data_IF_038262551678
#
_entry.id   IF_038262551678
#
_cell.length_a   1.000
_cell.length_b   1.000
_cell.length_c   1.000
_cell.angle_alpha   90.00
_cell.angle_beta   90.00
_cell.angle_gamma   90.00
#
_symmetry.space_group_name_H-M   'P 1'
#
loop_
_entity.id
_entity.type
_entity.pdbx_description
1 polymer ?
#
# COMPACT_ATOMS: atom_id res chain seq x y z
N UNK A 1 54.24 3.04 28.73
CA UNK A 1 53.31 2.61 29.72
C UNK A 1 51.65 2.33 29.36
N UNK A 2 51.28 1.26 28.64
CA UNK A 2 50.83 0.18 29.25
C UNK A 2 49.55 0.38 30.04
N UNK A 3 48.78 0.14 29.41
CA UNK A 3 47.33 -0.51 29.72
C UNK A 3 46.29 -0.82 28.63
N UNK A 4 46.39 -2.26 27.81
CA UNK A 4 45.84 -3.28 27.14
C UNK A 4 44.64 -2.81 27.25
N UNK A 5 43.55 -2.89 26.24
CA UNK A 5 43.43 -3.63 25.10
C UNK A 5 42.60 -5.28 25.71
N UNK A 6 41.28 -5.13 26.43
CA UNK A 6 40.76 -6.27 26.87
C UNK A 6 39.20 -6.15 26.04
N UNK A 7 39.36 -6.74 24.69
CA UNK A 7 38.44 -7.29 24.42
C UNK A 7 38.00 -8.27 22.62
N UNK A 8 39.56 -7.86 22.44
CA UNK A 8 39.65 -8.47 20.95
C UNK A 8 40.37 -10.15 21.21
N UNK A 9 40.40 -10.67 22.42
CA UNK A 9 41.09 -12.09 22.85
C UNK A 9 40.02 -12.83 22.91
N UNK A 10 38.63 -13.03 22.76
CA UNK A 10 37.69 -13.96 23.07
C UNK A 10 37.57 -14.88 21.66
N UNK A 11 37.95 -14.45 20.67
CA UNK A 11 37.64 -15.47 19.31
C UNK A 11 38.96 -16.20 18.43
N UNK A 12 40.21 -15.80 19.05
CA UNK A 12 41.35 -16.44 18.68
C UNK A 12 42.23 -17.36 19.61
N UNK A 13 41.37 -18.49 20.59
CA UNK A 13 41.67 -19.30 20.93
C UNK A 13 40.29 -20.95 20.77
N UNK A 14 39.88 -20.54 19.78
CA UNK A 14 39.63 -21.75 19.32
C UNK A 14 40.24 -22.97 18.42
N UNK A 15 41.53 -22.13 18.34
CA UNK A 15 42.45 -23.21 17.69
C UNK A 15 42.72 -24.77 18.15
N UNK A 16 41.85 -25.53 17.73
CA UNK A 16 42.23 -26.76 17.89
C UNK A 16 43.22 -27.45 19.13
N UNK A 17 42.83 -27.51 20.82
CA UNK A 17 42.87 -28.35 21.80
C UNK A 17 42.01 -29.48 20.58
N UNK A 18 42.39 -30.40 20.40
CA UNK A 18 42.28 -30.99 20.09
C UNK A 18 43.66 -31.96 20.52
N UNK A 19 43.04 -32.23 21.90
CA UNK A 19 44.82 -33.05 22.70
C UNK A 19 44.73 -34.73 21.68
N UNK A 20 45.31 -34.68 20.68
CA UNK A 20 45.71 -35.69 20.05
C UNK A 20 46.39 -36.44 21.29
N UNK A 21 45.73 -37.29 22.02
CA UNK A 21 46.13 -38.09 22.70
C UNK A 21 46.87 -39.38 22.00
N UNK A 22 48.25 -39.36 21.71
CA UNK A 22 48.86 -40.05 20.89
C UNK A 22 48.46 -41.12 22.20
N UNK A 23 48.10 -42.03 21.06
CA UNK A 23 47.13 -43.58 21.38
C UNK A 23 49.19 -43.80 21.78
N UNK A 24 49.45 -43.96 22.80
CA UNK A 24 50.65 -45.05 22.95
C UNK A 24 50.55 -45.92 22.00
N UNK A 25 51.41 -46.52 21.01
CA UNK A 25 51.10 -48.03 20.71
C UNK A 25 50.59 -48.89 22.24
N UNK A 26 49.72 -49.46 22.32
CA UNK A 26 49.35 -50.72 23.48
C UNK A 26 50.25 -51.49 22.25
N UNK A 27 52.05 -51.89 23.26
CA UNK A 27 52.46 -52.82 22.46
C UNK A 27 52.32 -54.25 23.24
N UNK A 28 50.70 -54.62 23.77
CA UNK A 28 50.00 -55.75 23.47
C UNK A 28 50.07 -56.34 22.34
N UNK A 29 50.81 -57.88 22.68
CA UNK A 29 50.96 -59.04 21.45
C UNK A 29 49.39 -58.50 20.44
N UNK A 30 49.76 -58.38 19.22
CA UNK A 30 49.14 -58.30 18.17
C UNK A 30 49.34 -59.63 17.83
N UNK A 31 48.03 -60.59 17.84
CA UNK A 31 48.14 -62.30 17.69
C UNK A 31 47.38 -61.97 16.30
N UNK A 32 48.75 -62.94 15.76
CA UNK A 32 48.62 -62.81 14.19
C UNK A 32 47.29 -62.94 13.28
N UNK A 33 46.65 -62.53 12.65
CA UNK A 33 45.55 -62.97 12.31
C UNK A 33 45.41 -64.66 10.73
N UNK A 34 45.51 -65.58 11.67
CA UNK A 34 45.70 -66.79 11.32
C UNK A 34 44.00 -67.24 10.58
N UNK A 35 43.60 -68.23 9.84
CA UNK A 35 42.92 -68.49 9.46
C UNK A 35 41.67 -68.60 10.11
N UNK A 36 42.06 -69.40 11.40
CA UNK A 36 41.03 -69.33 12.94
C UNK A 36 40.76 -68.15 13.44
N UNK A 37 41.76 -67.06 13.45
CA UNK A 37 41.50 -65.86 14.10
C UNK A 37 40.83 -65.02 13.17
N UNK A 38 41.19 -64.80 11.96
CA UNK A 38 39.87 -64.01 11.02
C UNK A 38 38.81 -63.37 11.33
N UNK A 39 38.14 -64.73 11.69
CA UNK A 39 36.61 -64.26 12.49
C UNK A 39 36.78 -63.45 13.25
N UNK A 40 37.37 -63.42 14.40
CA UNK A 40 37.83 -62.62 15.79
C UNK A 40 37.92 -61.12 15.20
N UNK A 41 38.87 -61.43 14.73
CA UNK A 41 39.62 -59.93 14.24
C UNK A 41 38.67 -59.26 13.35
N UNK A 42 37.73 -59.81 12.23
CA UNK A 42 36.57 -59.18 11.53
C UNK A 42 35.67 -58.77 12.56
N UNK A 43 35.26 -59.18 13.63
CA UNK A 43 34.42 -58.82 14.39
C UNK A 43 34.68 -57.97 15.24
N UNK A 44 36.10 -57.45 15.41
CA UNK A 44 36.75 -56.43 16.55
C UNK A 44 36.55 -55.07 15.43
N UNK A 45 36.93 -55.66 14.41
CA UNK A 45 37.12 -54.20 13.59
C UNK A 45 35.92 -53.77 13.44
N UNK A 46 35.02 -54.65 12.91
CA UNK A 46 33.20 -54.80 12.49
C UNK A 46 33.04 -53.72 13.65
N UNK A 47 33.03 -54.21 15.39
CA UNK A 47 32.71 -53.63 16.20
C UNK A 47 32.96 -51.94 16.68
N UNK A 48 34.04 -51.91 16.32
CA UNK A 48 35.08 -50.63 16.21
C UNK A 48 34.41 -49.73 15.26
N UNK A 49 33.87 -50.62 13.68
CA UNK A 49 33.25 -49.29 12.94
C UNK A 49 32.01 -49.32 13.33
N UNK A 50 31.45 -50.16 14.09
CA UNK A 50 30.02 -49.60 14.35
C UNK A 50 29.70 -48.78 15.56
N UNK A 51 30.74 -48.54 16.12
CA UNK A 51 31.02 -47.14 17.20
C UNK A 51 30.99 -45.84 16.31
N UNK A 52 31.59 -45.96 14.60
CA UNK A 52 31.01 -44.63 13.49
C UNK A 52 29.62 -44.85 13.34
N UNK A 53 29.29 -45.75 12.95
CA UNK A 53 27.65 -45.62 12.53
C UNK A 53 26.68 -44.90 13.54
N UNK A 54 26.43 -43.94 12.96
CA UNK A 54 25.42 -42.91 13.69
C UNK A 54 24.08 -43.57 13.72
N UNK A 55 23.60 -44.53 14.66
CA UNK A 55 22.13 -45.20 14.82
C UNK A 55 21.46 -43.89 14.93
N UNK A 56 20.80 -43.72 13.54
CA UNK A 56 19.86 -42.74 13.72
C UNK A 56 18.16 -43.60 14.25
N UNK A 57 18.41 -43.97 15.08
CA UNK A 57 17.20 -45.03 15.85
C UNK A 57 16.53 -44.55 16.11
N UNK A 58 16.10 -43.31 15.60
CA UNK A 58 14.62 -42.04 15.59
C UNK A 58 13.86 -42.82 14.76
N UNK A 59 13.01 -43.23 14.82
CA UNK A 59 11.65 -43.41 13.81
C UNK A 59 11.40 -42.16 13.05
N UNK A 60 11.95 -41.78 11.55
CA UNK A 60 11.44 -40.86 10.93
C UNK A 60 10.40 -39.83 11.53
N UNK A 61 9.47 -40.75 11.51
CA UNK A 61 8.31 -39.91 12.22
C UNK A 61 8.30 -39.10 13.70
N UNK A 62 9.03 -39.83 14.66
CA UNK A 62 9.61 -39.22 15.51
C UNK A 62 10.12 -37.68 15.28
N UNK A 63 11.37 -37.35 14.45
CA UNK A 63 12.17 -36.41 14.36
C UNK A 63 11.10 -35.48 13.36
N UNK A 64 10.44 -36.25 12.68
CA UNK A 64 9.11 -35.42 11.87
C UNK A 64 8.19 -34.93 12.49
N UNK A 65 7.93 -35.57 13.55
CA UNK A 65 6.60 -35.07 14.49
C UNK A 65 7.39 -33.61 15.26
N UNK A 66 9.07 -33.80 15.94
CA UNK A 66 9.50 -32.32 16.77
C UNK A 66 9.75 -31.62 15.87
N UNK A 67 10.32 -31.73 14.74
CA UNK A 67 10.52 -30.94 13.84
C UNK A 67 9.43 -29.54 13.07
N UNK A 68 8.14 -30.81 13.37
CA UNK A 68 6.85 -30.20 13.12
C UNK A 68 6.29 -29.21 14.37
N UNK A 69 6.51 -29.74 15.30
CA UNK A 69 6.02 -28.94 16.71
C UNK A 69 7.13 -27.85 16.74
N UNK A 70 8.04 -27.84 16.62
CA UNK A 70 9.12 -26.77 16.63
C UNK A 70 8.66 -25.60 15.95
N UNK A 71 8.23 -26.16 14.47
CA UNK A 71 7.95 -25.03 13.53
C UNK A 71 6.77 -24.01 13.84
N UNK A 72 5.83 -24.89 14.51
CA UNK A 72 4.29 -24.63 14.93
C UNK A 72 4.49 -23.78 15.96
N UNK A 73 5.34 -24.36 17.10
CA UNK A 73 5.73 -23.20 18.14
C UNK A 73 6.47 -22.07 17.91
N UNK A 74 7.42 -21.90 16.73
CA UNK A 74 7.80 -21.15 16.00
C UNK A 74 6.80 -20.36 15.35
N UNK A 75 6.10 -20.50 14.86
CA UNK A 75 4.77 -19.83 14.41
C UNK A 75 3.68 -18.94 15.05
N UNK A 76 3.42 -19.77 16.44
CA UNK A 76 2.96 -19.34 16.98
C UNK A 76 3.81 -18.33 18.74
N UNK A 77 4.79 -18.67 18.14
CA UNK A 77 5.56 -17.39 19.35
C UNK A 77 5.57 -16.14 18.06
N UNK A 78 6.22 -16.51 17.03
CA UNK A 78 5.90 -15.48 16.10
C UNK A 78 4.44 -14.68 16.13
N UNK A 79 3.41 -15.19 15.70
CA UNK A 79 2.21 -14.94 15.96
C UNK A 79 1.95 -13.95 17.40
N UNK A 80 1.58 -14.46 18.38
CA UNK A 80 1.99 -13.80 19.63
C UNK A 80 2.49 -12.43 19.39
N UNK A 81 4.14 -12.27 19.34
CA UNK A 81 4.89 -11.56 19.09
C UNK A 81 4.49 -10.40 18.13
N UNK A 82 3.88 -10.51 16.77
CA UNK A 82 3.69 -9.83 15.98
C UNK A 82 2.21 -9.51 16.32
N UNK A 83 1.29 -9.52 16.88
CA UNK A 83 0.35 -9.17 17.78
C UNK A 83 0.29 -7.96 18.69
N UNK A 84 1.84 -8.60 19.29
CA UNK A 84 1.91 -7.29 20.26
C UNK A 84 1.96 -6.19 20.15
N UNK A 85 3.70 -6.14 18.69
CA UNK A 85 3.96 -5.31 18.61
C UNK A 85 3.18 -4.22 17.44
N UNK A 86 2.06 -5.04 16.13
CA UNK A 86 1.10 -3.85 15.81
C UNK A 86 -0.23 -3.68 16.91
N UNK A 87 -0.68 -4.41 17.90
CA UNK A 87 -2.05 -4.04 17.94
C UNK A 87 -1.11 -3.18 19.67
N UNK A 88 -0.38 -3.49 20.64
CA UNK A 88 0.07 -2.88 21.72
C UNK A 88 0.87 -2.19 21.50
N UNK A 89 2.30 -2.26 20.72
CA UNK A 89 3.24 -1.33 20.56
C UNK A 89 3.04 -0.33 19.32
N UNK A 90 1.88 -0.87 18.02
CA UNK A 90 1.68 0.30 17.23
C UNK A 90 2.97 0.28 16.27
N UNK A 91 3.47 -0.35 16.11
CA UNK A 91 4.93 -0.70 15.80
C UNK A 91 5.16 -0.05 13.78
N UNK A 92 5.39 0.53 13.58
CA UNK A 92 5.81 1.00 12.00
C UNK A 92 7.10 0.68 11.37
N UNK A 93 7.85 0.02 11.92
CA UNK A 93 9.14 -0.68 11.12
C UNK A 93 8.89 -0.89 10.32
N UNK A 94 10.50 -1.17 9.21
CA UNK A 94 10.30 -1.54 8.28
C UNK A 94 9.99 -3.18 8.39
N UNK A 95 10.43 -3.94 9.37
CA UNK A 95 10.51 -4.86 9.31
C UNK A 95 8.89 -5.45 9.99
N UNK A 96 8.31 -5.17 10.66
CA UNK A 96 6.59 -5.27 11.05
C UNK A 96 6.04 -5.02 9.58
N UNK A 97 6.20 -3.45 8.84
CA UNK A 97 5.27 -3.72 7.45
C UNK A 97 5.80 -4.72 6.48
N UNK A 98 7.06 -5.28 6.15
CA UNK A 98 7.28 -6.14 5.37
C UNK A 98 6.57 -7.71 6.20
N UNK A 99 6.25 -8.02 7.07
CA UNK A 99 5.80 -8.70 7.28
C UNK A 99 4.53 -9.19 6.98
N UNK A 100 3.92 -7.33 7.47
CA UNK A 100 2.29 -7.64 6.90
C UNK A 100 1.74 -7.67 5.72
N UNK A 101 2.79 -7.68 4.81
CA UNK A 101 2.79 -7.70 3.16
C UNK A 101 2.40 -9.19 3.11
N UNK A 102 2.96 -10.36 3.79
CA UNK A 102 3.33 -11.68 3.93
C UNK A 102 1.93 -12.56 4.70
N UNK A 103 1.72 -11.79 5.98
CA UNK A 103 0.88 -11.95 6.85
C UNK A 103 -0.30 -11.14 7.19
N UNK A 104 -1.39 -11.32 6.62
CA UNK A 104 -2.91 -10.48 6.31
C UNK A 104 -3.23 -10.23 8.05
N UNK A 105 -2.67 -9.57 9.50
CA UNK A 105 -3.37 -8.71 10.10
C UNK A 105 -3.93 -7.91 9.74
N UNK A 106 -5.56 -8.09 10.64
CA UNK A 106 -6.22 -7.55 10.55
C UNK A 106 -6.67 -6.40 11.52
N UNK A 107 -6.72 -4.56 11.05
CA UNK A 107 -7.22 -3.73 11.96
C UNK A 107 -8.42 -3.35 11.87
N UNK A 108 -9.34 -3.50 11.34
CA UNK A 108 -10.68 -3.33 11.13
C UNK A 108 -11.35 -4.99 10.22
N UNK A 109 -12.61 -4.58 10.92
CA UNK A 109 -13.56 -5.49 9.68
C UNK A 109 -14.57 -4.61 9.73
N UNK A 110 -15.14 -5.28 8.41
CA UNK A 110 -16.73 -3.80 8.14
C UNK A 110 -17.29 -5.00 6.85
N UNK A 111 -18.40 -5.44 7.88
CA UNK A 111 -19.05 -6.47 7.83
C UNK A 111 -18.46 -8.19 7.49
N UNK A 112 -18.62 -8.59 5.99
CA UNK A 112 -17.59 -9.82 5.88
C UNK A 112 -16.19 -9.10 5.48
N UNK A 113 -15.73 -8.18 4.78
CA UNK A 113 -14.31 -8.09 4.76
C UNK A 113 -13.63 -7.12 5.88
N UNK A 114 -12.57 -8.18 5.51
CA UNK A 114 -11.21 -7.56 6.70
C UNK A 114 -10.46 -6.24 6.07
N UNK A 115 -10.11 -5.09 6.93
CA UNK A 115 -9.25 -3.88 6.77
C UNK A 115 -8.27 -4.45 7.16
N UNK A 116 -7.05 -4.35 6.36
CA UNK A 116 -5.67 -5.41 6.37
C UNK A 116 -4.62 -3.82 7.25
N UNK A 117 -4.21 -4.47 8.42
CA UNK A 117 -3.03 -3.38 8.84
C UNK A 117 -2.21 -2.50 8.03
N UNK A 118 -1.87 -3.69 6.67
CA UNK A 118 -0.90 -3.60 5.82
C UNK A 118 -1.18 -1.97 5.21
N UNK A 119 -2.54 -2.13 4.81
CA UNK A 119 -2.94 -0.80 3.84
C UNK A 119 -2.98 0.66 4.98
N UNK A 120 -2.69 -0.06 6.21
CA UNK A 120 -3.01 1.08 7.44
C UNK A 120 -1.43 1.49 7.22
N UNK A 121 -0.43 0.67 7.82
CA UNK A 121 0.82 1.41 7.22
C UNK A 121 1.27 1.60 6.18
N UNK A 122 0.75 0.89 5.32
CA UNK A 122 1.65 1.67 3.89
C UNK A 122 1.19 3.25 3.47
N UNK A 123 0.07 3.90 4.23
CA UNK A 123 -0.51 5.29 3.99
C UNK A 123 0.24 5.74 5.19
N UNK A 124 0.52 5.37 6.27
CA UNK A 124 0.77 5.92 7.60
C UNK A 124 2.86 5.97 7.38
N UNK A 125 3.28 5.27 6.53
CA UNK A 125 4.86 5.05 6.43
C UNK A 125 5.34 6.34 5.57
N UNK A 126 4.41 6.33 4.48
CA UNK A 126 4.18 7.37 3.08
C UNK A 126 4.19 8.74 4.04
N UNK A 127 3.57 9.07 5.00
CA UNK A 127 3.47 10.23 6.03
C UNK A 127 4.22 10.13 6.70
N UNK A 128 4.53 9.33 7.59
CA UNK A 128 5.85 10.14 8.50
C UNK A 128 7.19 9.88 7.60
N UNK A 129 7.23 9.44 6.11
CA UNK A 129 8.20 9.75 5.53
C UNK A 129 8.82 11.13 5.32
N UNK A 130 7.51 11.42 4.55
CA UNK A 130 7.40 12.98 4.15
C UNK A 130 7.99 13.63 4.85
N UNK A 131 6.59 13.64 5.93
CA UNK A 131 6.97 14.82 7.38
C UNK A 131 8.44 14.91 8.06
N UNK A 132 9.29 13.65 7.96
CA UNK A 132 10.41 13.69 9.01
C UNK A 132 11.36 14.18 7.77
N UNK A 133 11.21 13.48 6.93
CA UNK A 133 12.40 13.61 5.25
C UNK A 133 12.14 15.03 4.63
N UNK A 134 11.42 15.52 4.77
CA UNK A 134 11.05 16.46 3.46
C UNK A 134 10.76 17.92 4.20
N UNK A 135 9.74 17.61 5.17
CA UNK A 135 9.30 18.95 6.04
C UNK A 135 10.38 19.24 7.68
N UNK A 136 10.80 18.28 7.52
CA UNK A 136 12.02 17.78 8.49
C UNK A 136 11.37 17.88 10.26
N UNK A 137 9.65 17.29 10.34
CA UNK A 137 9.24 17.05 11.16
C UNK A 137 9.87 16.14 12.00
N UNK A 138 10.31 16.16 13.43
CA UNK A 138 10.62 15.29 14.66
C UNK A 138 9.80 14.73 15.37
N UNK A 139 9.19 13.55 15.07
CA UNK A 139 7.69 12.75 15.88
C UNK A 139 8.72 12.72 17.31
N UNK A 140 9.63 12.58 17.22
CA UNK A 140 10.11 12.04 18.51
C UNK A 140 9.76 12.89 19.51
N UNK A 141 9.37 14.65 19.18
CA UNK A 141 9.26 15.42 19.83
C UNK A 141 7.73 15.72 20.81
N UNK A 142 7.44 16.01 21.77
CA UNK A 142 6.14 15.92 22.39
C UNK A 142 4.94 16.63 21.65
N UNK A 143 5.63 17.60 21.12
CA UNK A 143 4.96 18.73 20.75
C UNK A 143 4.29 18.38 19.54
N UNK A 144 5.07 17.57 18.66
CA UNK A 144 4.67 17.31 16.80
C UNK A 144 3.32 15.93 17.07
N UNK A 145 3.71 15.23 17.93
CA UNK A 145 3.23 13.98 18.45
C UNK A 145 1.26 14.22 18.60
N UNK A 146 0.34 14.87 18.89
CA UNK A 146 -0.67 15.34 18.34
C UNK A 146 -1.00 15.39 17.01
N UNK A 147 -0.28 15.79 15.88
CA UNK A 147 -0.58 16.24 14.80
C UNK A 147 -0.12 14.52 14.15
N UNK A 148 0.69 13.21 14.44
CA UNK A 148 0.69 12.61 13.74
C UNK A 148 -0.69 11.58 14.78
N UNK A 149 -0.46 11.99 16.08
CA UNK A 149 -1.84 11.23 16.34
C UNK A 149 -3.22 11.06 15.82
N UNK A 150 -3.39 12.46 15.34
CA UNK A 150 -4.56 13.00 14.40
C UNK A 150 -4.36 12.31 13.22
N UNK A 151 -3.38 12.64 12.31
CA UNK A 151 -3.29 11.66 11.43
C UNK A 151 -3.58 9.99 11.23
N UNK A 152 -3.22 9.27 12.46
CA UNK A 152 -2.91 7.94 12.16
C UNK A 152 -4.87 8.09 12.29
N UNK A 153 -5.60 8.32 13.48
CA UNK A 153 -7.47 8.41 13.27
C UNK A 153 -7.33 8.38 11.72
N UNK A 154 -7.37 9.65 10.96
CA UNK A 154 -7.28 10.22 9.64
C UNK A 154 -6.92 8.73 8.50
N UNK A 155 -5.74 8.47 8.96
CA UNK A 155 -5.72 6.70 8.19
C UNK A 155 -6.00 5.95 8.34
N UNK A 156 -6.39 5.14 9.42
CA UNK A 156 -7.18 4.24 10.02
C UNK A 156 -8.67 4.17 9.27
N UNK A 157 -9.21 5.71 8.94
CA UNK A 157 -10.78 5.91 8.72
C UNK A 157 -10.90 5.84 6.78
N UNK A 158 -9.47 6.43 6.58
CA UNK A 158 -9.48 6.55 5.33
C UNK A 158 -9.60 4.97 4.66
N UNK A 159 -8.46 3.91 5.31
CA UNK A 159 -8.51 2.44 5.02
C UNK A 159 -9.53 1.49 4.90
N UNK A 160 -10.64 2.24 6.15
CA UNK A 160 -11.61 1.40 6.01
C UNK A 160 -12.55 1.78 5.21
N UNK A 161 -12.67 3.34 4.78
CA UNK A 161 -13.13 4.05 3.80
C UNK A 161 -13.64 3.43 2.32
N UNK A 162 -12.07 2.99 2.17
CA UNK A 162 -11.54 2.39 0.76
C UNK A 162 -11.69 0.79 1.07
N UNK A 163 -12.38 0.12 1.85
CA UNK A 163 -12.36 -1.32 2.06
C UNK A 163 -14.50 -1.26 1.72
N UNK A 164 -14.93 0.19 1.96
CA UNK A 164 -16.16 -0.28 1.58
C UNK A 164 -15.95 0.22 0.20
N UNK A 165 -15.77 0.96 -0.17
CA UNK A 165 -15.55 1.29 -1.73
C UNK A 165 -14.80 0.34 -2.34
N UNK A 166 -14.21 -0.84 -2.29
CA UNK A 166 -13.84 -2.05 -2.68
C UNK A 166 -14.97 -3.27 -2.47
N UNK A 167 -15.53 -2.95 -1.60
CA UNK A 167 -17.23 -3.95 -1.34
C UNK A 167 -17.82 -3.43 -2.77
N UNK A 168 -18.20 -2.16 -2.70
CA UNK A 168 -19.57 -1.07 -3.28
C UNK A 168 -18.77 -1.52 -4.99
N UNK A 169 -17.58 -1.60 -4.85
CA UNK A 169 -17.24 -1.87 -6.48
C UNK A 169 -17.23 -2.94 -7.03
N UNK A 170 -17.13 -4.35 -5.95
CA UNK A 170 -17.52 -5.61 -6.57
C UNK A 170 -19.25 -6.09 -6.36
N UNK A 171 -19.82 -5.26 -6.15
CA UNK A 171 -21.10 -5.29 -5.94
C UNK A 171 -21.46 -4.41 -7.37
N UNK A 172 -21.05 -3.72 -7.72
CA UNK A 172 -21.83 -3.07 -9.01
C UNK A 172 -20.75 -3.12 -10.08
N UNK A 173 -19.74 -4.13 -10.17
CA UNK A 173 -19.04 -4.81 -11.32
C UNK A 173 -17.85 -3.60 -11.56
N UNK A 174 -17.59 -2.45 -11.15
CA UNK A 174 -16.58 -1.53 -11.20
C UNK A 174 -15.29 -2.02 -10.93
N UNK A 175 -14.36 -2.12 -11.87
CA UNK A 175 -12.95 -2.20 -12.08
C UNK A 175 -11.83 -0.94 -12.40
N UNK A 176 -10.70 -1.38 -11.91
CA UNK A 176 -9.65 -0.03 -12.66
C UNK A 176 -9.16 -1.18 -13.59
N UNK A 177 -8.86 -0.66 -14.98
CA UNK A 177 -7.55 -1.47 -15.78
C UNK A 177 -6.09 -1.06 -15.20
N UNK A 178 -5.32 -1.66 -15.75
CA UNK A 178 -3.52 -1.16 -16.02
C UNK A 178 -3.78 -0.05 -17.30
N UNK A 179 -4.28 0.00 -18.27
CA UNK A 179 -4.69 1.24 -19.12
C UNK A 179 -4.70 2.45 -18.66
N UNK A 180 -6.05 2.41 -17.53
CA UNK A 180 -6.77 3.52 -16.69
C UNK A 180 -5.53 3.95 -15.86
N UNK A 181 -4.63 3.72 -15.31
CA UNK A 181 -3.59 3.44 -13.90
C UNK A 181 -2.51 3.90 -15.15
N UNK A 182 -1.94 3.37 -16.41
CA UNK A 182 -0.63 3.88 -16.82
C UNK A 182 -1.24 5.48 -17.65
N UNK A 183 -2.40 5.89 -18.28
CA UNK A 183 -2.86 6.91 -18.56
C UNK A 183 -2.74 8.13 -17.64
N UNK A 184 -3.12 7.82 -16.33
CA UNK A 184 -3.85 8.65 -15.24
C UNK A 184 -1.87 9.21 -14.39
N UNK A 185 -1.36 8.16 -14.98
CA UNK A 185 0.11 8.19 -14.67
C UNK A 185 1.11 9.20 -15.69
N UNK A 186 0.45 8.52 -16.98
CA UNK A 186 1.25 9.88 -18.05
C UNK A 186 0.73 11.32 -18.13
N UNK A 187 -0.38 11.37 -17.48
CA UNK A 187 -1.29 13.07 -17.55
C UNK A 187 -0.21 13.54 -16.17
N UNK A 188 -0.07 12.47 -14.90
CA UNK A 188 0.85 13.44 -13.68
C UNK A 188 2.11 13.47 -14.34
N UNK A 189 2.65 13.00 -14.75
CA UNK A 189 4.09 13.42 -15.59
C UNK A 189 4.09 14.51 -16.31
N UNK A 190 2.81 14.69 -17.44
CA UNK A 190 2.62 15.74 -18.19
C UNK A 190 2.33 16.94 -17.20
N UNK A 191 1.98 16.89 -16.04
CA UNK A 191 1.45 17.88 -15.33
C UNK A 191 3.06 18.49 -14.87
N UNK A 192 4.24 17.61 -15.47
CA UNK A 192 5.41 17.98 -14.75
C UNK A 192 5.55 17.71 -13.04
N UNK A 193 4.51 17.30 -12.26
CA UNK A 193 4.12 16.74 -10.64
C UNK A 193 5.21 16.31 -10.52
N UNK A 194 5.13 14.94 -11.33
CA UNK A 194 6.22 13.62 -11.20
C UNK A 194 7.52 13.36 -11.97
N UNK A 195 7.58 14.62 -12.78
CA UNK A 195 8.35 14.69 -13.85
C UNK A 195 8.50 14.20 -15.07
N UNK A 196 9.60 14.49 -15.93
CA UNK A 196 9.24 14.57 -17.45
C UNK A 196 10.15 13.43 -18.15
N UNK A 197 10.62 11.97 -17.27
CA UNK A 197 10.74 11.09 -17.40
C UNK A 197 10.77 10.04 -16.37
N UNK A 198 11.03 8.36 -16.94
CA UNK A 198 10.96 7.80 -15.96
C UNK A 198 12.19 7.76 -14.75
N UNK A 199 13.23 7.61 -14.93
CA UNK A 199 14.14 8.06 -14.01
C UNK A 199 14.24 8.64 -12.71
N UNK A 200 13.75 10.21 -13.33
CA UNK A 200 13.11 11.22 -13.04
C UNK A 200 11.83 10.75 -12.04
N UNK A 201 11.16 10.45 -12.44
CA UNK A 201 9.54 9.77 -11.97
C UNK A 201 9.78 9.03 -10.89
N UNK A 202 10.46 8.05 -10.91
CA UNK A 202 10.86 6.86 -9.88
C UNK A 202 11.91 7.71 -8.63
N UNK A 203 12.70 8.84 -9.31
CA UNK A 203 13.82 9.16 -7.95
C UNK A 203 13.00 10.00 -7.09
N UNK A 204 12.04 10.53 -8.03
CA UNK A 204 11.21 11.63 -7.33
C UNK A 204 9.99 10.50 -6.19
N UNK A 205 9.08 9.69 -7.01
CA UNK A 205 8.18 8.68 -5.88
C UNK A 205 9.50 8.23 -4.59
N UNK A 206 10.66 8.12 -5.05
CA UNK A 206 11.93 7.27 -3.99
C UNK A 206 11.94 8.19 -2.77
N UNK A 207 12.17 9.52 -3.61
CA UNK A 207 12.66 11.16 -2.33
C UNK A 207 11.53 11.32 -1.61
N UNK A 208 10.26 11.61 -2.07
CA UNK A 208 9.33 12.56 -1.42
C UNK A 208 8.24 11.31 -0.79
N UNK A 209 8.33 9.94 -1.31
CA UNK A 209 7.15 8.95 -0.75
C UNK A 209 7.50 7.54 0.14
N UNK A 210 9.27 7.51 -0.72
CA UNK A 210 9.29 6.17 0.14
C UNK A 210 9.09 4.93 -0.99
N UNK A 211 8.57 5.10 -1.84
CA UNK A 211 7.65 4.16 -2.75
C UNK A 211 8.41 3.87 -4.25
N UNK A 212 8.17 2.68 -4.40
CA UNK A 212 8.38 2.04 -5.95
C UNK A 212 7.10 2.37 -6.81
N UNK A 213 7.86 2.37 -8.05
CA UNK A 213 6.83 2.55 -9.69
C UNK A 213 5.12 1.57 -9.06
N UNK A 214 5.94 0.79 -8.17
CA UNK A 214 4.57 -0.56 -8.31
C UNK A 214 3.12 0.37 -7.27
N UNK A 215 3.82 0.39 -5.86
CA UNK A 215 3.76 1.26 -4.50
C UNK A 215 2.50 2.40 -5.04
N UNK A 216 3.21 3.27 -6.42
CA UNK A 216 2.43 4.10 -6.36
C UNK A 216 1.17 3.85 -7.77
N UNK A 217 1.42 2.99 -8.35
CA UNK A 217 0.34 2.44 -9.10
C UNK A 217 -0.55 2.11 -8.64
N UNK A 218 -0.63 1.52 -7.38
CA UNK A 218 -1.62 0.91 -6.03
C UNK A 218 -2.66 2.11 -5.49
N UNK A 219 -1.44 3.36 -5.53
CA UNK A 219 -2.09 4.23 -5.13
C UNK A 219 -3.52 4.74 -6.07
N UNK A 220 -2.97 5.23 -6.85
CA UNK A 220 -3.64 5.58 -8.44
C UNK A 220 -4.60 4.77 -8.79
N UNK A 221 -4.57 3.23 -8.79
CA UNK A 221 -5.69 2.32 -8.80
C UNK A 221 -6.63 2.58 -7.72
N UNK A 222 -6.22 2.76 -6.39
CA UNK A 222 -7.38 2.87 -5.19
C UNK A 222 -8.12 4.82 -5.30
N UNK A 223 -7.11 5.74 -5.96
CA UNK A 223 -7.87 6.57 -6.59
C UNK A 223 -9.02 7.09 -7.33
N UNK A 224 -8.47 6.09 -8.39
CA UNK A 224 -9.67 5.60 -9.75
C UNK A 224 -10.20 5.11 -9.49
N UNK A 225 -10.24 3.97 -8.76
CA UNK A 225 -11.23 3.19 -8.07
C UNK A 225 -12.40 4.19 -6.97
N UNK A 226 -11.75 4.57 -5.93
CA UNK A 226 -12.51 5.78 -5.06
C UNK A 226 -13.26 6.78 -6.48
N UNK A 227 -12.78 7.00 -7.32
CA UNK A 227 -14.02 7.67 -7.86
C UNK A 227 -14.86 7.51 -8.60
N UNK A 228 -14.81 6.32 -9.51
CA UNK A 228 -15.73 5.73 -10.26
C UNK A 228 -16.83 5.08 -9.55
N UNK A 229 -16.63 4.33 -7.90
CA UNK A 229 -17.29 3.98 -7.23
C UNK A 229 -18.13 5.13 -6.81
N UNK A 230 -17.79 6.74 -6.07
CA UNK A 230 -18.65 7.91 -6.04
C UNK A 230 -19.37 8.43 -7.05
N UNK A 231 -18.76 8.22 -8.03
CA UNK A 231 -19.90 8.47 -9.54
C UNK A 231 -21.12 7.70 -9.28
N UNK A 232 -21.41 6.39 -8.95
CA UNK A 232 -22.17 5.85 -8.99
C UNK A 232 -23.07 5.47 -7.77
N UNK A 233 -22.46 6.03 -6.40
CA UNK A 233 -23.04 5.53 -5.06
C UNK A 233 -23.83 7.20 -4.53
N UNK A 234 -23.16 7.94 -5.12
CA UNK A 234 -23.65 9.29 -5.14
C UNK A 234 -24.75 10.38 -6.01
N UNK A 235 -26.53 9.04 -5.51
CA UNK A 235 -27.45 9.08 -6.35
C UNK A 235 -28.18 10.36 -6.79
N UNK A 236 -27.80 11.42 -5.73
CA UNK A 236 -28.22 12.91 -5.69
C UNK A 236 -27.71 13.49 -6.89
N UNK A 237 -25.84 13.72 -6.47
CA UNK A 237 -25.33 14.42 -7.32
C UNK A 237 -25.19 14.20 -8.61
N UNK A 238 -25.44 12.68 -9.05
CA UNK A 238 -25.90 12.52 -10.32
C UNK A 238 -27.64 12.42 -10.80
N UNK A 239 -27.94 12.73 -10.10
CA UNK A 239 -29.67 13.22 -10.09
C UNK A 239 -29.78 14.39 -10.88
N UNK A 240 -28.59 15.37 -10.15
CA UNK A 240 -29.20 16.70 -10.64
C UNK A 240 -28.10 16.77 -11.65
N UNK A 241 -27.02 16.41 -12.16
CA UNK A 241 -26.69 16.51 -13.07
C UNK A 241 -27.27 16.03 -14.22
N UNK A 242 -27.78 14.74 -14.27
CA UNK A 242 -29.00 14.67 -14.90
C UNK A 242 -29.80 15.29 -15.92
N UNK A 243 -30.57 16.08 -14.34
CA UNK A 243 -31.60 17.19 -14.58
C UNK A 243 -30.73 18.56 -15.34
N UNK A 244 -30.33 18.80 -14.99
CA UNK A 244 -29.12 20.08 -15.69
C UNK A 244 -29.04 19.96 -17.34
N UNK A 245 -28.87 18.01 -17.46
CA UNK A 245 -28.62 18.02 -18.66
C UNK A 245 -29.50 18.23 -19.72
N UNK A 246 -30.64 17.65 -19.12
CA UNK A 246 -31.75 17.03 -19.77
C UNK A 246 -32.76 18.25 -19.85
N UNK A 247 -32.19 19.60 -19.04
CA UNK A 247 -32.47 20.90 -18.86
C UNK A 247 -32.11 21.62 -20.30
N UNK A 248 -30.68 21.41 -20.39
CA UNK A 248 -29.80 21.85 -21.15
C UNK A 248 -30.45 21.44 -22.90
N UNK A 249 -30.36 19.85 -23.18
CA UNK A 249 -30.79 19.33 -24.22
C UNK A 249 -32.29 19.78 -24.64
N UNK A 250 -32.84 20.77 -23.78
CA UNK A 250 -34.22 20.67 -23.93
C UNK A 250 -34.24 22.40 -24.76
N UNK A 251 -32.88 22.74 -24.61
CA UNK A 251 -32.73 24.23 -24.71
C UNK A 251 -32.97 25.47 -24.15
N UNK A 252 -32.75 25.00 -22.31
CA UNK A 252 -32.55 25.61 -21.45
C UNK A 252 -31.24 26.92 -21.66
N UNK A 253 -31.33 27.48 -20.74
CA UNK A 253 -30.16 29.15 -21.41
C UNK A 253 -28.74 27.98 -19.50
N UNK A 254 -27.64 27.97 -20.66
CA UNK A 254 -26.29 27.74 -19.73
C UNK A 254 -26.20 28.67 -18.50
N UNK A 255 -26.28 29.66 -18.82
CA UNK A 255 -25.90 30.98 -17.60
C UNK A 255 -26.91 30.67 -16.36
N UNK A 256 -28.27 30.84 -16.68
CA UNK A 256 -29.63 30.44 -15.72
C UNK A 256 -29.02 29.00 -15.40
N UNK A 257 -28.96 27.57 -15.62
CA UNK A 257 -28.61 26.77 -15.54
C UNK A 257 -27.50 26.32 -14.48
N UNK A 258 -26.23 27.12 -14.79
CA UNK A 258 -25.44 27.02 -13.61
C UNK A 258 -25.24 27.95 -12.90
N UNK A 259 -25.81 29.09 -12.24
CA UNK A 259 -26.76 29.56 -11.19
C UNK A 259 -27.72 28.85 -10.44
N UNK A 260 -28.51 28.07 -11.07
CA UNK A 260 -29.02 27.37 -10.24
C UNK A 260 -28.27 25.92 -9.63
N UNK A 261 -28.09 25.61 -10.40
CA UNK A 261 -27.35 23.37 -10.05
C UNK A 261 -25.80 23.77 -9.74
N UNK A 262 -25.10 24.50 -10.00
CA UNK A 262 -23.86 24.87 -10.21
C UNK A 262 -23.04 24.75 -8.57
N UNK A 263 -22.44 23.65 -8.28
CA UNK A 263 -21.87 24.01 -6.75
C UNK A 263 -20.69 24.89 -6.68
N UNK A 264 -19.68 25.25 -7.99
CA UNK A 264 -18.65 26.00 -8.33
C UNK A 264 -19.65 27.22 -7.69
N UNK A 265 -19.26 27.55 -6.78
CA UNK A 265 -19.15 28.74 -5.50
C UNK A 265 -18.97 30.29 -6.50
N UNK A 266 -17.39 30.10 -6.99
CA UNK A 266 -16.27 30.98 -7.78
C UNK A 266 -17.51 31.57 -8.86
N UNK A 267 -18.05 30.39 -9.88
CA UNK A 267 -18.22 31.08 -11.26
C UNK A 267 -20.06 31.14 -12.04
N UNK A 268 -20.37 30.40 -10.71
CA UNK A 268 -22.11 30.01 -10.73
C UNK A 268 -22.90 31.26 -10.24
N UNK A 269 -22.38 32.48 -10.45
CA UNK A 269 -23.25 32.98 -10.27
C UNK A 269 -22.66 34.81 -11.60
N UNK A 270 -21.54 34.01 -12.66
CA UNK A 270 -21.28 34.55 -13.94
C UNK A 270 -20.83 33.41 -14.89
N UNK A 271 -22.20 33.11 -14.94
CA UNK A 271 -22.65 32.09 -15.86
C UNK A 271 -21.90 30.69 -15.81
N UNK A 272 -21.37 30.52 -14.71
CA UNK A 272 -20.68 29.64 -15.05
C UNK A 272 -19.37 29.72 -15.39
N UNK A 273 -18.53 30.56 -16.46
CA UNK A 273 -17.59 31.07 -16.81
C UNK A 273 -15.80 30.84 -15.75
N UNK A 274 -15.29 30.10 -16.43
CA UNK A 274 -13.85 30.43 -15.77
C UNK A 274 -12.90 31.39 -16.46
N UNK A 275 -12.48 31.93 -15.27
CA UNK A 275 -11.79 32.95 -15.43
C UNK A 275 -10.32 32.78 -16.32
N UNK A 276 -10.05 33.37 -17.61
CA UNK A 276 -8.91 33.19 -18.59
C UNK A 276 -9.39 32.06 -19.44
N UNK A 277 -8.35 31.31 -20.35
CA UNK A 277 -8.19 30.63 -21.22
C UNK A 277 -7.76 29.24 -19.99
N UNK A 278 -8.29 27.96 -20.36
CA UNK A 278 -7.43 26.89 -20.15
C UNK A 278 -6.03 26.72 -21.71
N UNK A 279 -5.34 26.47 -20.50
CA UNK A 279 -3.55 26.24 -21.75
C UNK A 279 -3.63 24.56 -21.44
N UNK A 280 -3.90 23.92 -22.17
CA UNK A 280 -4.16 22.28 -22.82
C UNK A 280 -2.42 22.10 -21.87
N UNK A 281 -1.69 22.62 -21.67
CA UNK A 281 -0.18 22.50 -21.06
C UNK A 281 0.12 23.05 -19.81
N UNK A 282 -0.82 23.45 -18.98
CA UNK A 282 -1.59 24.37 -18.08
C UNK A 282 -0.99 23.12 -16.90
N UNK A 283 -0.14 22.58 -15.94
CA UNK A 283 0.43 21.29 -14.95
C UNK A 283 -0.94 21.28 -14.02
N UNK A 284 -2.45 22.54 -14.00
CA UNK A 284 -3.50 22.35 -13.20
C UNK A 284 -4.91 21.40 -13.82
N UNK A 285 -4.73 21.79 -15.16
CA UNK A 285 -5.65 21.72 -16.00
C UNK A 285 -6.17 20.40 -15.67
N UNK A 286 -7.35 19.71 -15.72
CA UNK A 286 -8.03 18.22 -15.73
C UNK A 286 -7.48 17.58 -17.09
N UNK A 287 -7.36 16.42 -17.57
CA UNK A 287 -7.53 15.97 -18.49
C UNK A 287 -9.31 15.71 -19.41
N UNK A 288 -9.61 15.00 -18.38
CA UNK A 288 -11.25 15.16 -19.03
C UNK A 288 -11.49 16.63 -19.65
N UNK A 289 -11.80 17.55 -18.42
CA UNK A 289 -11.94 18.68 -19.17
C UNK A 289 -11.59 19.00 -20.48
N UNK A 290 -9.81 18.83 -20.74
CA UNK A 290 -9.05 19.40 -21.84
C UNK A 290 -9.78 18.32 -22.98
N UNK A 291 -9.72 17.19 -23.03
CA UNK A 291 -9.99 16.03 -23.88
C UNK A 291 -11.39 16.57 -23.97
N UNK A 292 -12.31 16.69 -23.62
CA UNK A 292 -13.91 17.54 -23.84
C UNK A 292 -14.13 18.26 -24.39
N UNK A 293 -13.40 19.40 -23.97
CA UNK A 293 -13.04 21.12 -24.85
C UNK A 293 -12.22 20.97 -26.10
N UNK A 294 -11.20 19.96 -26.81
CA UNK A 294 -10.58 19.83 -27.70
C UNK A 294 -11.44 19.61 -28.70
N UNK A 295 -12.91 18.45 -28.35
CA UNK A 295 -13.49 18.16 -29.57
C UNK A 295 -14.87 19.20 -29.55
N UNK A 296 -15.22 19.58 -28.92
CA UNK A 296 -16.65 20.70 -28.98
C UNK A 296 -16.11 22.14 -29.82
N UNK A 297 -17.11 22.46 -30.23
CA UNK A 297 -16.66 23.92 -31.26
C UNK A 297 -17.06 24.69 -30.27
N UNK A 298 -16.68 26.13 -30.44
CA UNK A 298 -17.60 27.26 -30.01
C UNK A 298 -18.88 27.15 -30.00
N UNK A 299 -19.57 27.76 -28.21
CA UNK A 299 -21.10 27.49 -28.58
C UNK A 299 -21.33 25.92 -27.87
N UNK A 300 -21.16 24.57 -28.37
CA UNK A 300 -21.36 23.23 -27.89
C UNK A 300 -21.38 23.35 -26.52
N UNK A 301 -21.82 22.19 -26.20
CA UNK A 301 -21.87 21.95 -24.64
C UNK A 301 -21.63 20.39 -24.76
N UNK A 302 -21.04 19.93 -23.65
CA UNK A 302 -20.83 18.66 -23.63
C UNK A 302 -21.78 17.71 -22.63
N UNK A 303 -21.72 16.17 -22.68
CA UNK A 303 -22.32 15.47 -21.61
C UNK A 303 -22.00 15.64 -20.73
N UNK A 304 -22.23 14.97 -19.53
CA UNK A 304 -21.86 14.85 -18.30
C UNK A 304 -20.40 14.20 -18.13
N UNK A 305 -19.26 14.50 -17.86
CA UNK A 305 -18.13 14.24 -17.50
C UNK A 305 -17.71 13.92 -15.96
N UNK A 306 -16.53 13.16 -15.47
CA UNK A 306 -16.22 12.82 -14.41
C UNK A 306 -14.86 13.25 -13.96
N UNK A 307 -14.45 14.40 -13.40
CA UNK A 307 -13.53 15.02 -12.89
C UNK A 307 -12.73 14.69 -11.78
N UNK A 308 -13.13 13.19 -11.15
CA UNK A 308 -12.85 12.80 -10.05
C UNK A 308 -13.09 12.98 -8.63
N UNK A 309 -13.65 14.40 -8.64
CA UNK A 309 -13.97 14.82 -7.59
C UNK A 309 -15.17 15.28 -7.54
N UNK A 310 -15.68 15.24 -8.49
CA UNK A 310 -17.11 15.55 -9.04
C UNK A 310 -17.52 15.32 -10.52
N UNK A 311 -18.78 16.01 -10.77
CA UNK A 311 -19.33 15.73 -12.08
C UNK A 311 -19.60 16.98 -12.57
N UNK A 312 -18.91 17.18 -14.17
CA UNK A 312 -19.55 18.73 -14.55
C UNK A 312 -20.04 18.47 -16.09
N UNK A 313 -20.68 19.42 -16.32
CA UNK A 313 -21.40 19.98 -17.86
C UNK A 313 -20.55 21.11 -18.20
N UNK A 314 -19.58 21.26 -19.12
CA UNK A 314 -19.13 22.15 -19.92
C UNK A 314 -19.57 22.91 -21.11
N UNK A 315 -19.45 24.41 -21.41
CA UNK A 315 -19.65 24.63 -22.64
C UNK A 315 -18.43 25.38 -23.34
N UNK A 316 -18.12 25.52 -24.60
CA UNK A 316 -17.05 25.80 -25.31
C UNK A 316 -17.59 27.40 -25.39
N UNK A 317 -16.78 28.12 -25.14
CA UNK A 317 -17.25 29.53 -25.37
C UNK A 317 -16.24 30.12 -26.42
N UNK A 318 -14.91 29.81 -26.56
CA UNK A 318 -14.00 30.06 -27.79
C UNK A 318 -13.17 29.20 -27.78
N UNK A 319 -12.68 28.88 -28.85
CA UNK A 319 -11.28 28.50 -29.00
C UNK A 319 -10.37 29.35 -29.87
N UNK A 320 -8.84 29.90 -29.11
CA UNK A 320 -8.14 30.84 -29.37
C UNK A 320 -6.48 29.84 -29.48
N UNK A 321 -6.88 29.53 -30.41
CA UNK A 321 -5.37 29.24 -30.67
C UNK A 321 -4.75 27.39 -30.03
N UNK A 322 -6.21 26.97 -29.72
CA UNK A 322 -5.69 25.58 -29.01
C UNK A 322 -5.84 26.09 -27.35
N UNK A 323 -6.52 26.93 -26.99
CA UNK A 323 -6.53 27.30 -25.58
C UNK A 323 -8.00 27.40 -25.69
N UNK A 324 -8.81 27.37 -24.57
CA UNK A 324 -10.01 27.03 -24.30
C UNK A 324 -11.08 28.20 -23.02
N UNK A 325 -11.58 28.97 -23.85
CA UNK A 325 -12.74 29.72 -22.78
C UNK A 325 -13.76 28.84 -22.59
N UNK A 326 -14.43 28.81 -21.71
CA UNK A 326 -15.48 27.83 -21.52
C UNK A 326 -16.24 28.16 -20.30
N UNK A 327 -17.05 27.38 -19.94
CA UNK A 327 -18.28 27.96 -18.81
C UNK A 327 -18.45 26.25 -17.99
N UNK A 328 -18.71 25.99 -17.29
CA UNK A 328 -19.34 25.23 -16.21
C UNK A 328 -20.36 24.72 -15.72
N UNK A 329 -20.96 23.44 -15.33
CA UNK A 329 -21.59 23.60 -14.12
C UNK A 329 -21.29 22.11 -13.31
N UNK A 330 -21.04 22.86 -11.83
CA UNK A 330 -19.75 21.37 -11.40
C UNK A 330 -21.12 20.78 -10.38
N UNK A 331 -21.28 19.97 -9.70
CA UNK A 331 -21.93 18.77 -9.22
C UNK A 331 -20.75 18.21 -8.34
N UNK A 332 -20.83 18.76 -7.18
CA UNK A 332 -19.24 18.19 -5.62
C UNK A 332 -19.93 17.05 -5.36
N UNK A 333 -19.38 15.66 -5.65
CA UNK A 333 -19.44 14.52 -4.59
C UNK A 333 -19.82 14.67 -3.44
N UNK A 334 -20.71 14.42 -2.83
CA UNK A 334 -20.72 14.32 -1.08
C UNK A 334 -19.49 13.71 -0.49
N UNK A 335 -19.12 14.05 0.94
CA UNK A 335 -17.52 13.90 1.35
C UNK A 335 -17.50 12.14 1.52
N UNK A 336 -16.64 11.63 1.12
CA UNK A 336 -16.61 10.06 0.88
C UNK A 336 -17.30 9.38 2.26
N UNK A 337 -16.98 9.90 3.72
CA UNK A 337 -17.73 9.65 4.26
C UNK A 337 -19.27 9.41 4.38
N UNK A 338 -19.99 10.15 4.32
CA UNK A 338 -21.53 10.79 4.13
C UNK A 338 -21.91 9.74 2.63
N UNK A 339 -21.78 9.50 1.88
CA UNK A 339 -21.49 9.29 0.81
C UNK A 339 -21.57 7.06 0.93
N UNK A 340 -20.84 6.69 2.14
CA UNK A 340 -20.99 5.16 2.54
C UNK A 340 -20.98 5.31 4.11
N UNK A 341 -22.33 6.10 4.45
CA UNK A 341 -23.52 5.97 5.72
C UNK A 341 -24.25 4.88 5.83
N UNK A 342 -24.85 4.84 4.30
CA UNK A 342 -26.17 3.42 4.14
C UNK A 342 -24.93 2.21 4.07
N UNK A 343 -24.17 1.97 3.57
CA UNK A 343 -23.32 0.98 3.35
C UNK A 343 -22.47 0.43 4.81
N UNK A 344 -22.15 1.27 5.58
CA UNK A 344 -21.83 1.78 7.21
C UNK A 344 -22.90 0.90 8.19
N UNK A 345 -23.81 1.17 8.19
CA UNK A 345 -25.08 1.24 8.46
C UNK A 345 -25.79 0.09 8.53
N UNK A 346 -25.76 -0.41 7.35
CA UNK A 346 -25.64 -1.78 6.68
C UNK A 346 -24.70 -3.25 7.62
N UNK A 347 -23.30 -2.59 7.50
CA UNK A 347 -22.24 -3.68 7.61
C UNK A 347 -21.38 -2.72 8.69
N UNK A 348 -21.44 -2.70 9.74
CA UNK A 348 -20.92 -2.14 11.11
C UNK A 348 -19.49 -2.93 11.08
N UNK A 349 -18.37 -1.36 11.45
CA UNK A 349 -17.04 -1.57 11.70
C UNK A 349 -16.83 -1.67 12.86
N UNK A 350 -15.88 -3.17 12.77
CA UNK A 350 -15.14 -3.02 14.37
C UNK A 350 -13.88 -3.26 13.78
N UNK A 351 -13.58 -2.21 14.96
CA UNK A 351 -11.92 -1.27 14.85
C UNK A 351 -10.80 -2.53 16.01
N UNK A 352 -9.86 -2.94 15.82
CA UNK A 352 -8.80 -3.65 16.54
C UNK A 352 -8.09 -3.35 17.24
N UNK A 353 -7.54 -1.82 16.79
CA UNK A 353 -6.84 -0.39 17.22
C UNK A 353 -7.41 0.51 18.30
N UNK A 354 -6.90 0.86 19.26
CA UNK A 354 -6.94 1.98 19.92
C UNK A 354 -6.21 2.97 19.36
N UNK A 355 -6.18 4.10 18.63
CA UNK A 355 -5.26 5.10 18.52
C UNK A 355 -5.43 6.12 19.72
#
# INVERSE_FOLDING_TARGET
MNKFSTQNERFKKLRLSKKSRAVEPNEGKVDRVTNETVAEAREDVLKSARKFIYPLTHSKHKVLTVSTALVIVGLVGFSIFMSFALYRKKDTSNFTYHVTQVVPFPIAKTGSSFVLYENYLFELKRYIYYYTNVENVDFSDPNNKPQLDDQKVKILQKVINLSYIKQLAKEKGITVSDEEIDSRIVELKKQNRLGNNDKVFQDTLKDFYNWSVEDFRRSIRNDILTSKVMAVVDIDTRSDANKALDELKNGGDFTALAAKYSDDTSTKNSGGEVPGYLDPKDRNSISEEVATLAVLKPGETSDIINIGYGLEIIKILEDKDGKYRYARILFSFEPIDDALNEIKSQEKTTVYIKL
#
